data_IF_535076201968
#
_entry.id   IF_535076201968
#
_cell.length_a   1.000
_cell.length_b   1.000
_cell.length_c   1.000
_cell.angle_alpha   90.00
_cell.angle_beta   90.00
_cell.angle_gamma   90.00
#
_symmetry.space_group_name_H-M   'P 1'
#
loop_
_entity.id
_entity.type
_entity.pdbx_description
1 polymer ?
#
# COMPACT_ATOMS: atom_id res chain seq x y z
N UNK A 1 42.57 5.78 -10.77
CA UNK A 1 40.89 5.71 -11.15
C UNK A 1 40.94 4.38 -10.90
N UNK A 2 41.01 3.94 -9.48
CA UNK A 2 40.23 2.77 -8.88
C UNK A 2 40.72 3.03 -7.14
N UNK A 3 39.62 3.25 -6.74
CA UNK A 3 39.21 3.03 -5.11
C UNK A 3 38.03 3.68 -4.53
N UNK A 4 36.78 3.26 -5.44
CA UNK A 4 35.34 3.58 -4.80
C UNK A 4 34.40 2.26 -4.74
N UNK A 5 34.92 1.53 -5.44
CA UNK A 5 34.23 0.25 -5.49
C UNK A 5 34.34 -0.65 -4.23
N UNK A 6 34.79 -0.69 -3.25
CA UNK A 6 34.72 -1.67 -1.98
C UNK A 6 34.36 -1.32 -0.73
N UNK A 7 33.77 0.17 -0.36
CA UNK A 7 32.80 0.39 0.35
C UNK A 7 31.49 0.30 1.02
N UNK A 8 30.87 -0.45 -0.43
CA UNK A 8 29.14 0.17 -0.73
C UNK A 8 28.52 -1.35 -0.07
N UNK A 9 29.91 -2.49 -0.27
CA UNK A 9 29.80 -4.36 -0.45
C UNK A 9 29.87 -4.37 1.28
N UNK A 10 30.26 -3.59 2.03
CA UNK A 10 30.46 -3.92 3.22
C UNK A 10 29.48 -3.58 4.34
N UNK A 11 28.74 -2.20 3.60
CA UNK A 11 27.65 -2.13 4.55
C UNK A 11 26.20 -3.00 4.39
N UNK A 12 26.69 -3.91 3.17
CA UNK A 12 25.37 -4.93 3.43
C UNK A 12 25.83 -5.98 3.85
N UNK A 13 27.04 -6.57 4.33
CA UNK A 13 27.31 -7.51 4.99
C UNK A 13 27.33 -7.65 6.44
N UNK A 14 27.54 -6.32 7.66
CA UNK A 14 27.27 -5.47 8.67
C UNK A 14 26.42 -5.82 9.29
N UNK A 15 24.97 -6.64 9.17
CA UNK A 15 23.68 -5.85 9.28
C UNK A 15 22.96 -8.08 9.70
N UNK A 16 24.26 -8.86 9.35
CA UNK A 16 23.56 -10.09 9.47
C UNK A 16 23.98 -10.57 11.21
N UNK A 17 23.97 -10.04 12.25
CA UNK A 17 24.84 -10.48 13.24
C UNK A 17 23.80 -9.77 14.20
N UNK A 18 22.49 -9.42 14.39
CA UNK A 18 21.41 -8.83 15.32
C UNK A 18 20.93 -9.94 15.55
N UNK A 19 21.36 -11.44 16.52
CA UNK A 19 20.75 -12.19 17.01
C UNK A 19 18.94 -11.74 17.54
N UNK A 20 18.15 -12.21 16.56
CA UNK A 20 16.92 -12.41 16.86
C UNK A 20 16.52 -13.13 18.04
N UNK A 21 16.47 -12.05 19.00
CA UNK A 21 15.93 -12.02 20.24
C UNK A 21 14.40 -12.92 19.86
N UNK A 22 14.01 -13.43 19.76
CA UNK A 22 12.59 -13.98 19.79
C UNK A 22 11.71 -13.71 20.81
N UNK A 23 10.59 -13.00 20.43
CA UNK A 23 9.33 -12.85 20.83
C UNK A 23 9.05 -13.75 21.93
N UNK A 24 9.14 -13.37 23.39
CA UNK A 24 9.21 -15.08 24.30
C UNK A 24 7.70 -15.34 23.86
N UNK A 25 7.44 -16.63 23.74
CA UNK A 25 6.00 -17.05 23.48
C UNK A 25 5.20 -16.82 24.54
N UNK A 26 5.31 -16.47 25.54
CA UNK A 26 4.36 -15.72 26.62
C UNK A 26 3.53 -14.63 26.18
N UNK A 27 4.77 -13.51 26.02
CA UNK A 27 3.61 -12.30 25.29
C UNK A 27 3.06 -12.39 24.13
N UNK A 28 3.45 -13.20 23.27
CA UNK A 28 2.72 -13.69 22.06
C UNK A 28 1.30 -14.16 22.45
N UNK A 29 1.66 -15.11 23.23
CA UNK A 29 -0.01 -15.58 23.90
C UNK A 29 -0.77 -15.04 24.63
N UNK A 30 -0.21 -14.06 25.41
CA UNK A 30 -0.98 -13.38 26.15
C UNK A 30 -1.99 -11.91 25.14
N UNK A 31 -1.51 -11.71 24.47
CA UNK A 31 -1.23 -10.60 23.45
C UNK A 31 -2.57 -11.10 22.56
N UNK A 32 -2.23 -12.61 22.14
CA UNK A 32 -3.49 -13.49 21.61
C UNK A 32 -4.98 -13.59 22.35
N UNK A 33 -4.61 -13.96 23.60
CA UNK A 33 -5.23 -14.33 24.71
C UNK A 33 -6.14 -13.02 24.98
N UNK A 34 -6.03 -12.32 24.95
CA UNK A 34 -6.33 -10.97 25.10
C UNK A 34 -7.31 -10.49 24.08
N UNK A 35 -6.88 -10.26 22.69
CA UNK A 35 -7.89 -10.56 21.42
C UNK A 35 -8.91 -11.46 21.18
N UNK A 36 -8.47 -12.41 21.62
CA UNK A 36 -9.57 -13.35 21.86
C UNK A 36 -10.78 -13.53 22.56
N UNK A 37 -10.29 -13.06 23.83
CA UNK A 37 -11.35 -13.15 25.05
C UNK A 37 -11.99 -11.61 24.62
N UNK A 38 -11.66 -10.65 23.98
CA UNK A 38 -12.72 -9.61 23.56
C UNK A 38 -13.79 -9.81 22.43
N UNK A 39 -13.43 -10.78 21.53
CA UNK A 39 -14.51 -10.92 20.57
C UNK A 39 -15.63 -11.76 20.66
N UNK A 40 -16.60 -11.14 20.07
CA UNK A 40 -18.38 -12.11 19.92
C UNK A 40 -17.98 -12.89 19.23
N UNK A 41 -18.44 -14.20 19.25
CA UNK A 41 -18.92 -14.99 18.68
C UNK A 41 -19.94 -15.88 18.29
N UNK A 42 -20.86 -15.31 17.40
CA UNK A 42 -22.13 -16.13 17.29
C UNK A 42 -22.12 -17.56 16.40
N UNK A 43 -22.63 -18.10 17.20
CA UNK A 43 -22.83 -20.02 16.65
C UNK A 43 -24.46 -19.73 16.31
N UNK A 44 -24.25 -19.95 14.87
CA UNK A 44 -25.44 -20.13 13.95
C UNK A 44 -25.97 -21.64 14.29
N UNK A 45 -27.16 -21.73 14.70
CA UNK A 45 -27.84 -23.27 14.72
C UNK A 45 -28.90 -23.36 16.03
N UNK A 46 -29.59 -24.52 16.38
CA UNK A 46 -30.12 -24.86 17.67
C UNK A 46 -29.20 -25.72 18.40
N UNK A 47 -29.04 -25.51 19.59
CA UNK A 47 -28.51 -27.09 20.48
C UNK A 47 -26.82 -27.29 20.25
N UNK A 48 -26.02 -26.71 19.88
CA UNK A 48 -24.46 -27.02 19.67
C UNK A 48 -23.57 -26.23 20.81
N UNK A 49 -23.14 -26.89 21.42
CA UNK A 49 -21.74 -26.65 21.95
C UNK A 49 -20.68 -26.90 21.17
N UNK A 50 -20.10 -25.91 20.50
CA UNK A 50 -18.39 -25.89 20.03
C UNK A 50 -18.10 -25.73 21.27
N UNK A 51 -16.82 -27.06 21.33
CA UNK A 51 -15.95 -26.96 22.06
C UNK A 51 -14.97 -25.28 21.68
N UNK A 52 -14.51 -24.79 23.42
CA UNK A 52 -13.76 -23.73 23.27
C UNK A 52 -12.20 -23.97 22.01
N UNK A 53 -11.80 -24.88 22.23
CA UNK A 53 -10.32 -25.14 21.56
C UNK A 53 -10.96 -24.65 19.60
N UNK A 54 -12.08 -25.33 19.12
CA UNK A 54 -12.56 -25.04 17.93
C UNK A 54 -12.95 -23.48 17.77
N UNK A 55 -13.22 -23.02 18.81
CA UNK A 55 -13.84 -21.54 18.68
C UNK A 55 -12.49 -20.69 18.66
N UNK A 56 -11.96 -21.27 19.56
CA UNK A 56 -10.04 -20.78 19.53
C UNK A 56 -9.07 -20.96 17.98
N UNK A 57 -9.52 -21.76 17.78
CA UNK A 57 -8.41 -22.14 16.45
C UNK A 57 -9.09 -21.81 15.43
N UNK A 58 -10.09 -21.24 14.92
CA UNK A 58 -11.19 -20.73 14.18
C UNK A 58 -10.77 -19.12 14.26
N UNK A 59 -10.20 -18.67 15.47
CA UNK A 59 -10.30 -17.25 15.86
C UNK A 59 -8.68 -17.21 15.24
N UNK A 60 -8.06 -17.87 15.56
CA UNK A 60 -6.45 -18.54 15.33
C UNK A 60 -5.95 -18.32 14.04
N UNK A 61 -7.22 -18.72 12.99
CA UNK A 61 -7.15 -18.77 11.67
C UNK A 61 -7.45 -17.51 10.38
N UNK A 62 -8.39 -16.75 11.14
CA UNK A 62 -8.52 -15.57 11.13
C UNK A 62 -7.10 -14.47 11.36
N UNK A 63 -6.44 -14.49 12.80
CA UNK A 63 -5.49 -13.14 12.47
C UNK A 63 -4.19 -14.23 11.94
N UNK A 64 -3.99 -15.34 11.65
CA UNK A 64 -3.01 -16.09 10.66
C UNK A 64 -3.02 -15.77 9.66
N UNK A 65 -4.04 -15.42 8.72
CA UNK A 65 -4.13 -15.57 7.30
C UNK A 65 -4.08 -13.77 7.44
N UNK A 66 -4.39 -12.92 7.97
CA UNK A 66 -4.09 -11.08 8.18
C UNK A 66 -2.07 -11.46 7.79
N UNK A 67 -1.39 -12.79 7.85
CA UNK A 67 -0.26 -12.58 8.04
C UNK A 67 0.37 -13.26 6.44
N UNK A 68 -0.36 -13.90 5.57
CA UNK A 68 -0.41 -13.88 4.66
C UNK A 68 0.39 -12.84 3.41
N UNK A 69 1.01 -12.03 3.35
CA UNK A 69 1.87 -11.18 2.96
C UNK A 69 0.88 -9.98 2.23
N UNK A 70 -0.27 -10.08 2.47
CA UNK A 70 -1.57 -9.28 1.55
C UNK A 70 -2.06 -8.49 2.47
N UNK A 71 -1.98 -7.38 3.45
CA UNK A 71 -2.60 -7.19 4.36
C UNK A 71 -3.89 -6.90 4.56
N UNK A 72 -5.17 -7.42 4.70
CA UNK A 72 -6.45 -6.85 5.03
C UNK A 72 -6.63 -6.69 6.28
N UNK A 73 -7.35 -5.65 7.05
CA UNK A 73 -7.76 -4.88 8.25
C UNK A 73 -8.09 -5.88 8.79
N UNK A 74 -7.85 -5.45 10.25
CA UNK A 74 -7.83 -6.80 11.45
C UNK A 74 -9.40 -7.50 11.61
N UNK A 75 -8.84 -8.76 12.12
CA UNK A 75 -9.96 -9.70 12.29
C UNK A 75 -11.51 -9.05 13.14
N UNK A 76 -12.24 -9.29 12.02
CA UNK A 76 -13.76 -9.09 12.38
C UNK A 76 -14.14 -9.19 14.07
N UNK A 77 -14.94 -8.15 14.43
CA UNK A 77 -15.46 -7.82 15.69
C UNK A 77 -16.57 -8.91 16.12
N UNK A 78 -17.23 -8.86 14.73
CA UNK A 78 -18.73 -9.93 15.19
C UNK A 78 -17.88 -10.87 13.71
N UNK A 79 -18.23 -12.21 14.79
CA UNK A 79 -18.15 -13.72 13.82
C UNK A 79 -19.33 -14.62 14.18
N UNK A 80 -19.90 -14.78 12.67
CA UNK A 80 -20.83 -16.23 12.92
C UNK A 80 -20.42 -17.47 12.37
N UNK A 81 -20.60 -18.43 13.27
CA UNK A 81 -19.95 -19.77 12.96
C UNK A 81 -20.84 -20.68 12.54
N UNK A 82 -20.36 -21.53 11.20
CA UNK A 82 -21.40 -22.61 10.91
C UNK A 82 -21.84 -23.70 12.11
N UNK A 83 -22.77 -24.88 11.93
CA UNK A 83 -23.40 -25.63 13.24
C UNK A 83 -21.49 -26.66 13.02
N UNK A 84 -20.97 -26.78 11.87
CA UNK A 84 -20.21 -27.98 11.65
C UNK A 84 -18.49 -27.22 12.17
N UNK A 85 -18.80 -25.58 12.32
CA UNK A 85 -17.35 -25.40 12.58
C UNK A 85 -16.89 -25.15 11.61
N UNK A 86 -16.87 -25.70 10.13
CA UNK A 86 -15.92 -25.66 8.72
C UNK A 86 -16.34 -24.70 7.84
N UNK A 87 -16.94 -23.48 8.63
CA UNK A 87 -16.76 -22.10 7.91
C UNK A 87 -17.41 -21.09 9.42
N UNK A 88 -16.46 -20.07 9.01
CA UNK A 88 -17.13 -18.78 9.84
C UNK A 88 -16.72 -17.60 8.77
N UNK A 89 -17.56 -16.58 8.95
CA UNK A 89 -17.86 -15.16 8.23
C UNK A 89 -18.26 -14.01 9.77
N UNK A 90 -17.08 -13.06 9.46
CA UNK A 90 -16.99 -11.94 10.27
C UNK A 90 -17.08 -10.86 9.72
N UNK A 91 -17.69 -9.84 10.20
CA UNK A 91 -18.27 -8.51 9.23
C UNK A 91 -17.60 -7.23 10.97
N UNK A 92 -16.59 -6.63 9.78
CA UNK A 92 -15.93 -5.58 11.16
C UNK A 92 -15.57 -4.27 9.82
N UNK A 93 -14.89 -3.08 10.61
CA UNK A 93 -14.74 -1.84 10.00
C UNK A 93 -14.09 -1.07 11.13
N UNK A 94 -14.28 0.20 9.95
CA UNK A 94 -13.44 1.19 11.08
C UNK A 94 -14.16 2.70 10.75
N UNK A 95 -15.16 3.19 11.52
CA UNK A 95 -15.01 4.71 11.29
C UNK A 95 -14.17 5.63 11.31
N UNK A 96 -13.74 6.40 10.61
CA UNK A 96 -12.30 7.45 10.87
C UNK A 96 -13.11 9.13 10.17
N UNK A 97 -12.88 9.59 11.12
CA UNK A 97 -13.24 11.17 10.99
C UNK A 97 -11.81 11.51 10.95
N UNK A 98 -11.48 12.67 10.07
CA UNK A 98 -9.91 13.72 10.38
C UNK A 98 -10.29 14.87 10.23
N UNK A 99 -9.66 15.84 10.45
CA UNK A 99 -9.50 17.12 10.49
C UNK A 99 -8.37 17.91 9.72
N UNK A 100 -8.24 18.40 9.07
CA UNK A 100 -7.03 19.04 8.82
C UNK A 100 -6.91 20.69 8.57
N UNK A 101 -5.65 21.16 8.82
CA UNK A 101 -5.52 22.41 8.71
C UNK A 101 -3.95 23.03 7.47
N UNK A 102 -4.29 23.30 6.38
CA UNK A 102 -3.08 23.76 5.59
C UNK A 102 -2.64 25.24 6.15
N UNK A 103 -1.59 25.14 6.34
CA UNK A 103 -0.95 26.81 6.86
C UNK A 103 -0.43 27.34 5.97
N UNK A 104 -0.49 28.49 5.14
CA UNK A 104 -0.03 28.99 3.82
C UNK A 104 -0.28 27.96 2.59
N UNK A 105 0.19 27.64 1.68
CA UNK A 105 -0.13 26.69 0.46
C UNK A 105 -0.57 25.93 0.78
N UNK A 106 -2.35 26.28 0.34
CA UNK A 106 -3.13 24.60 0.91
C UNK A 106 -3.08 23.67 -0.10
N UNK A 107 -3.22 22.56 0.11
CA UNK A 107 -3.19 21.33 -0.78
C UNK A 107 -4.93 21.21 -1.16
N UNK A 108 -4.96 21.06 -2.90
CA UNK A 108 -6.35 20.83 -3.75
C UNK A 108 -7.49 19.77 -3.08
N UNK A 109 -6.48 18.78 -2.32
CA UNK A 109 -7.91 17.45 -1.79
C UNK A 109 -7.33 17.49 -0.16
N UNK A 110 -8.12 16.51 0.18
CA UNK A 110 -8.11 15.81 1.70
C UNK A 110 -6.77 14.65 1.89
N UNK A 111 -5.88 14.65 1.20
CA UNK A 111 -4.59 13.83 1.28
C UNK A 111 -3.61 14.65 0.82
N UNK A 112 -2.58 14.52 1.59
CA UNK A 112 -1.42 15.11 1.46
C UNK A 112 -0.41 14.65 0.67
N UNK A 113 -0.60 14.98 -0.87
CA UNK A 113 0.09 14.24 -1.71
C UNK A 113 1.41 15.30 -2.47
N UNK A 114 2.56 15.44 -2.57
CA UNK A 114 3.50 16.25 -2.98
C UNK A 114 3.45 16.51 -4.62
N UNK A 115 3.07 15.80 -5.45
CA UNK A 115 2.54 15.97 -6.65
C UNK A 115 1.58 17.54 -7.03
N UNK A 116 0.74 17.50 -5.84
CA UNK A 116 -0.58 18.38 -5.88
C UNK A 116 0.18 19.47 -4.81
N UNK A 117 0.86 19.77 -4.48
CA UNK A 117 1.32 20.74 -4.49
C UNK A 117 1.82 22.02 -4.91
N UNK A 118 0.78 22.96 -4.83
CA UNK A 118 0.55 24.20 -6.04
C UNK A 118 1.70 24.81 -6.58
N UNK A 119 2.26 24.97 -7.37
CA UNK A 119 3.03 25.99 -8.31
C UNK A 119 2.81 27.66 -8.10
N UNK A 120 3.22 28.51 -7.78
CA UNK A 120 3.00 30.00 -7.67
C UNK A 120 1.65 30.26 -6.46
N UNK A 121 1.96 31.41 -5.92
CA UNK A 121 1.07 31.89 -4.84
C UNK A 121 -0.51 32.50 -5.32
N UNK A 122 -1.04 31.97 -5.16
CA UNK A 122 -2.25 32.54 -4.89
C UNK A 122 -3.27 32.71 -3.89
N UNK A 123 -3.82 34.00 -3.64
CA UNK A 123 -4.48 34.67 -2.41
C UNK A 123 -5.07 33.54 -2.27
N UNK A 124 -6.11 32.96 -3.10
CA UNK A 124 -7.31 32.44 -2.70
C UNK A 124 -7.18 31.07 -2.46
N UNK A 125 -5.78 30.34 -2.42
CA UNK A 125 -5.65 28.95 -1.65
C UNK A 125 -4.59 29.18 -0.53
N UNK A 126 -5.06 29.82 0.46
CA UNK A 126 -4.17 29.51 0.98
C UNK A 126 -5.24 29.71 3.15
N UNK A 127 -4.42 29.21 3.41
CA UNK A 127 -4.32 28.92 5.00
C UNK A 127 -5.77 27.90 5.22
N UNK A 128 -6.18 27.01 4.45
CA UNK A 128 -7.28 25.74 4.30
C UNK A 128 -7.66 24.89 5.38
N UNK A 129 -8.45 25.32 6.22
CA UNK A 129 -9.02 23.87 6.92
C UNK A 129 -10.15 22.99 6.31
N UNK A 130 -10.01 21.46 6.45
CA UNK A 130 -10.90 20.85 6.11
C UNK A 130 -11.39 19.74 6.89
N UNK A 131 -12.16 18.57 6.44
CA UNK A 131 -12.68 17.40 7.24
C UNK A 131 -13.25 16.50 5.96
N UNK A 132 -12.83 15.18 6.48
CA UNK A 132 -13.07 13.96 5.44
C UNK A 132 -13.20 12.67 5.93
N UNK A 133 -14.00 12.32 5.39
CA UNK A 133 -14.65 10.66 6.65
C UNK A 133 -13.25 9.78 5.13
N UNK A 134 -12.30 10.28 4.66
CA UNK A 134 -11.46 9.19 4.23
C UNK A 134 -10.67 7.86 5.05
N UNK A 135 -10.99 6.76 5.18
CA UNK A 135 -10.25 5.80 5.75
C UNK A 135 -11.16 5.00 6.47
N UNK A 136 -12.81 5.68 6.24
CA UNK A 136 -14.09 4.85 7.06
C UNK A 136 -13.97 3.65 6.18
N UNK A 137 -14.21 2.49 6.36
CA UNK A 137 -14.23 1.20 5.82
C UNK A 137 -15.14 0.41 6.33
N UNK A 138 -15.66 -1.03 5.52
CA UNK A 138 -16.53 -1.34 5.89
C UNK A 138 -15.84 -3.17 5.56
N UNK A 139 -15.63 -4.14 5.88
CA UNK A 139 -15.52 -5.30 5.38
C UNK A 139 -16.03 -6.50 5.92
N UNK A 140 -16.88 -7.39 4.95
CA UNK A 140 -16.71 -8.85 5.31
C UNK A 140 -15.41 -9.55 4.72
N UNK A 141 -15.32 -10.79 5.78
CA UNK A 141 -14.56 -12.02 5.59
C UNK A 141 -15.05 -13.14 6.19
N UNK A 142 -15.36 -13.95 5.00
CA UNK A 142 -15.71 -15.58 5.17
C UNK A 142 -14.16 -16.40 5.16
N UNK A 143 -13.81 -16.99 6.07
CA UNK A 143 -13.16 -18.07 6.14
C UNK A 143 -14.23 -19.58 6.04
N UNK A 144 -13.18 -21.18 5.67
CA UNK A 144 -14.07 -22.24 5.54
C UNK A 144 -12.83 -23.40 5.10
N UNK A 145 -13.05 -24.48 5.55
CA UNK A 145 -12.38 -25.45 4.72
C UNK A 145 -13.77 -26.65 4.35
N UNK A 146 -13.13 -27.47 3.02
CA UNK A 146 -14.06 -27.90 2.71
C UNK A 146 -12.78 -29.06 2.34
N UNK A 147 -13.61 -30.50 2.03
CA UNK A 147 -12.80 -31.81 1.97
C UNK A 147 -12.39 -31.96 0.85
N UNK A 148 -13.33 -31.18 -0.09
CA UNK A 148 -13.01 -31.43 -1.64
C UNK A 148 -12.04 -30.21 -2.20
N UNK A 149 -12.31 -28.90 -1.72
CA UNK A 149 -11.32 -27.91 -2.70
C UNK A 149 -10.47 -27.52 -1.54
N UNK A 150 -10.12 -28.50 0.25
CA UNK A 150 -9.21 -27.26 0.55
C UNK A 150 -9.54 -26.33 1.21
N UNK A 151 -8.73 -25.70 1.82
CA UNK A 151 -9.54 -23.96 2.73
C UNK A 151 -9.58 -22.82 1.61
N UNK A 152 -10.30 -21.96 2.31
CA UNK A 152 -10.78 -21.13 0.82
C UNK A 152 -11.12 -19.76 2.22
N UNK A 153 -10.89 -18.59 1.46
CA UNK A 153 -11.10 -17.59 1.92
C UNK A 153 -12.10 -16.85 1.08
N UNK A 154 -13.12 -15.48 1.43
CA UNK A 154 -13.85 -14.84 0.36
C UNK A 154 -13.55 -13.71 1.24
N UNK A 155 -13.00 -12.44 0.89
CA UNK A 155 -12.46 -11.04 1.69
C UNK A 155 -13.42 -9.44 0.47
N UNK A 156 -14.36 -9.24 1.47
CA UNK A 156 -14.77 -7.64 0.37
C UNK A 156 -14.53 -6.73 1.45
N UNK A 157 -13.91 -5.80 0.93
CA UNK A 157 -13.67 -4.76 1.33
C UNK A 157 -14.22 -2.93 0.61
N UNK A 158 -15.18 -2.67 0.91
CA UNK A 158 -15.45 -0.88 0.76
C UNK A 158 -15.11 0.38 1.78
N UNK A 159 -14.50 1.13 1.26
CA UNK A 159 -14.37 2.54 1.94
C UNK A 159 -14.58 3.88 1.33
N UNK A 160 -14.07 4.68 2.16
CA UNK A 160 -14.51 5.98 1.73
C UNK A 160 -13.16 6.31 1.20
N UNK A 161 -13.22 6.56 -0.02
CA UNK A 161 -11.40 6.34 -0.59
C UNK A 161 -11.94 7.78 -1.89
N UNK A 162 -10.25 7.90 -2.20
CA UNK A 162 -10.04 8.30 -3.09
C UNK A 162 -9.98 9.93 -2.90
N UNK A 163 -9.51 11.37 -4.18
CA UNK A 163 -9.20 12.30 -3.35
C UNK A 163 -9.39 13.27 -2.56
N UNK A 164 -10.95 13.26 -2.27
CA UNK A 164 -11.88 13.98 -1.95
C UNK A 164 -12.64 13.92 -0.68
N UNK A 165 -12.15 11.82 -0.38
CA UNK A 165 -12.80 11.15 0.98
C UNK A 165 -13.87 11.02 1.01
N UNK A 166 -14.83 11.28 -0.01
CA UNK A 166 -16.05 11.32 -0.39
C UNK A 166 -16.93 9.87 -1.07
N UNK A 167 -16.61 9.48 -1.68
CA UNK A 167 -16.79 8.17 -2.36
C UNK A 167 -16.72 7.20 -1.70
N UNK A 168 -17.64 6.10 -1.52
CA UNK A 168 -17.69 5.19 -0.76
C UNK A 168 -17.65 3.66 -1.95
N UNK A 169 -16.31 3.76 -2.09
CA UNK A 169 -15.41 2.54 -3.02
C UNK A 169 -15.62 0.91 -2.53
N UNK A 170 -15.74 0.46 -3.68
CA UNK A 170 -15.39 -1.41 -3.31
C UNK A 170 -13.82 -0.99 -3.19
N UNK A 171 -13.24 -1.05 -2.55
CA UNK A 171 -11.67 -1.35 -2.50
C UNK A 171 -10.75 -2.96 -3.02
N UNK A 172 -11.36 -3.66 -1.98
CA UNK A 172 -11.30 -5.28 -2.41
C UNK A 172 -12.03 -6.64 -2.56
N UNK A 173 -12.06 -7.07 -3.50
CA UNK A 173 -13.43 -7.95 -3.55
C UNK A 173 -12.34 -9.36 -4.30
N UNK A 174 -11.92 -10.71 -3.37
CA UNK A 174 -11.58 -11.70 -3.95
C UNK A 174 -11.62 -12.51 -3.40
N UNK A 175 -11.58 -13.97 -3.81
CA UNK A 175 -11.42 -15.40 -2.92
C UNK A 175 -10.28 -15.87 -3.21
N UNK A 176 -9.60 -17.08 -1.80
CA UNK A 176 -8.58 -17.63 -1.98
C UNK A 176 -8.98 -19.37 -2.12
N UNK A 177 -8.43 -20.10 -2.63
CA UNK A 177 -9.12 -21.29 -2.50
C UNK A 177 -7.33 -21.94 -2.30
N UNK A 178 -6.65 -22.16 -1.18
CA UNK A 178 -5.39 -23.43 -1.05
C UNK A 178 -4.56 -21.97 -1.98
N UNK A 179 -3.80 -22.27 -2.47
CA UNK A 179 -2.45 -21.23 -3.02
C UNK A 179 -3.18 -20.22 -3.69
N UNK A 180 -4.21 -20.09 -4.42
CA UNK A 180 -4.82 -19.47 -5.72
C UNK A 180 -5.41 -18.37 -5.48
N UNK A 181 -5.61 -17.32 -5.31
CA UNK A 181 -6.28 -15.67 -5.06
C UNK A 181 -6.57 -15.40 -6.64
N UNK A 182 -8.42 -15.58 -6.85
CA UNK A 182 -8.89 -14.69 -7.52
C UNK A 182 -9.35 -13.94 -7.40
N UNK A 183 -9.78 -12.39 -8.09
CA UNK A 183 -10.48 -11.40 -7.85
C UNK A 183 -9.58 -9.88 -7.99
N UNK A 184 -10.20 -8.92 -7.46
CA UNK A 184 -9.67 -7.92 -6.70
C UNK A 184 -9.19 -7.68 -6.18
N UNK A 185 -7.93 -7.60 -6.23
CA UNK A 185 -7.16 -7.53 -4.61
C UNK A 185 -5.89 -6.48 -5.62
N UNK A 186 -4.63 -6.30 -3.97
CA UNK A 186 -4.16 -5.83 -4.06
C UNK A 186 -2.51 -6.48 -5.16
N UNK A 187 -2.31 -5.56 -5.87
CA UNK A 187 -1.37 -6.05 -6.50
C UNK A 187 0.13 -6.68 -5.95
N UNK A 188 0.65 -8.05 -6.56
CA UNK A 188 1.85 -8.94 -6.34
C UNK A 188 3.04 -8.18 -6.41
N UNK A 189 2.74 -6.69 -6.86
CA UNK A 189 3.99 -5.99 -6.83
C UNK A 189 4.12 -5.31 -5.67
N UNK A 190 2.80 -4.85 -4.86
CA UNK A 190 2.97 -4.13 -3.70
C UNK A 190 3.04 -4.34 -2.78
N UNK A 191 3.61 -4.01 -1.42
CA UNK A 191 3.95 -4.21 -0.27
C UNK A 191 3.28 -3.26 0.72
N UNK A 192 2.34 -3.19 1.10
CA UNK A 192 1.53 -2.61 2.00
C UNK A 192 1.54 -2.44 3.44
N UNK A 193 2.62 -3.63 3.89
CA UNK A 193 3.21 -4.31 4.98
C UNK A 193 4.53 -2.94 5.25
N UNK A 194 4.62 -3.00 4.55
CA UNK A 194 6.12 -2.07 4.74
C UNK A 194 5.73 -0.35 4.77
N UNK A 195 4.83 -0.14 5.16
CA UNK A 195 3.95 1.46 5.17
C UNK A 195 4.36 1.60 6.87
N UNK A 196 4.31 2.56 6.95
CA UNK A 196 4.36 3.29 8.62
C UNK A 196 3.09 3.99 8.57
N UNK A 197 2.34 3.80 9.92
CA UNK A 197 0.98 4.18 10.23
C UNK A 197 1.25 5.77 10.40
N UNK A 198 0.10 6.44 9.39
CA UNK A 198 -0.70 7.53 9.58
C UNK A 198 -1.88 8.14 9.76
N UNK A 199 -1.60 10.03 10.33
CA UNK A 199 -2.80 10.23 9.84
C UNK A 199 -3.34 10.59 8.51
N UNK A 200 -2.89 10.66 7.75
CA UNK A 200 -3.06 10.97 6.59
C UNK A 200 -3.35 9.43 5.56
N UNK A 201 -4.86 9.60 5.24
CA UNK A 201 -5.43 8.01 4.88
C UNK A 201 -4.67 7.50 3.68
N UNK A 202 -3.82 8.34 2.60
CA UNK A 202 -3.41 7.75 1.49
C UNK A 202 -1.69 7.72 2.00
N UNK A 203 -1.26 8.03 3.37
CA UNK A 203 -0.22 7.76 3.91
C UNK A 203 0.97 8.26 3.13
N UNK A 204 2.22 8.25 3.10
CA UNK A 204 3.39 8.55 1.86
C UNK A 204 2.80 7.69 0.56
N UNK A 205 2.49 8.52 -0.32
CA UNK A 205 1.95 8.23 -1.68
C UNK A 205 3.38 7.53 -2.55
N UNK A 206 4.15 7.54 -1.83
CA UNK A 206 5.59 6.68 -2.30
C UNK A 206 5.91 5.38 -2.02
N UNK A 207 4.08 5.08 -1.18
CA UNK A 207 4.28 3.83 -1.24
C UNK A 207 3.40 3.11 -1.66
N UNK A 208 2.88 1.81 -2.13
CA UNK A 208 1.99 1.61 -3.17
C UNK A 208 1.28 0.97 -2.85
N UNK A 209 -0.08 1.29 -2.63
CA UNK A 209 -1.52 0.42 -2.78
C UNK A 209 -2.04 0.30 -3.66
N UNK A 210 -1.39 -0.45 -4.84
CA UNK A 210 -2.18 -0.73 -6.46
C UNK A 210 -2.98 -1.73 -5.98
N UNK A 211 -4.21 -1.69 -6.41
CA UNK A 211 -5.27 -3.21 -6.57
C UNK A 211 -5.49 -2.98 -8.16
N UNK A 212 -5.40 -4.45 -8.43
CA UNK A 212 -5.63 -5.22 -9.87
C UNK A 212 -7.41 -6.32 -9.49
N UNK A 213 -7.47 -6.60 -10.73
CA UNK A 213 -8.23 -7.42 -10.97
C UNK A 213 -7.24 -8.83 -11.47
N UNK A 214 -7.07 -9.52 -10.52
CA UNK A 214 -6.24 -10.58 -10.81
C UNK A 214 -6.35 -12.33 -10.85
N UNK A 215 -5.25 -12.83 -11.20
CA UNK A 215 -5.37 -14.27 -11.29
C UNK A 215 -3.83 -14.56 -10.16
N UNK A 216 -3.53 -14.78 -8.75
CA UNK A 216 -2.20 -14.69 -8.15
C UNK A 216 -2.67 -16.32 -7.71
N UNK A 217 -0.41 -16.92 -7.93
CA UNK A 217 -0.62 -18.11 -7.26
C UNK A 217 0.10 -17.54 -5.87
N UNK A 218 0.22 -18.16 -5.17
CA UNK A 218 0.99 -17.64 -3.80
C UNK A 218 1.49 -19.08 -3.01
N UNK A 219 2.35 -19.23 -2.49
CA UNK A 219 2.98 -20.63 -2.12
C UNK A 219 4.02 -19.84 -0.81
N UNK A 220 3.55 -20.57 0.36
CA UNK A 220 4.94 -20.29 1.46
C UNK A 220 4.95 -21.47 1.65
N UNK A 221 6.82 -21.95 1.46
CA UNK A 221 7.81 -22.89 1.51
C UNK A 221 8.21 -22.89 2.95
N UNK A 222 8.93 -23.47 3.12
CA UNK A 222 9.40 -24.16 4.64
C UNK A 222 10.56 -22.59 4.90
N UNK A 223 10.97 -22.33 6.19
CA UNK A 223 11.74 -21.39 6.66
C UNK A 223 11.25 -20.13 6.42
N UNK A 224 10.20 -20.10 6.47
CA UNK A 224 9.61 -17.91 6.29
C UNK A 224 9.54 -17.79 4.97
N UNK A 225 9.85 -18.68 3.75
CA UNK A 225 10.15 -18.10 2.41
C UNK A 225 8.92 -18.09 1.58
N UNK A 226 8.16 -16.93 0.92
CA UNK A 226 6.97 -17.22 0.25
C UNK A 226 7.50 -16.59 -1.00
N UNK A 227 6.55 -17.09 -2.00
CA UNK A 227 6.91 -16.78 -3.44
C UNK A 227 5.62 -16.80 -4.27
N UNK A 228 5.25 -15.56 -4.90
CA UNK A 228 4.10 -15.42 -5.71
C UNK A 228 4.37 -14.87 -7.33
N UNK A 229 3.06 -15.20 -8.02
CA UNK A 229 3.00 -14.53 -9.28
C UNK A 229 1.47 -14.39 -9.94
N UNK A 230 1.76 -13.51 -10.55
CA UNK A 230 0.26 -13.20 -10.82
C UNK A 230 0.07 -12.27 -12.07
N UNK A 231 -1.08 -12.82 -12.97
CA UNK A 231 -1.96 -12.00 -14.04
C UNK A 231 -2.54 -10.94 -13.89
N UNK A 232 -2.46 -9.79 -14.15
CA UNK A 232 -3.50 -8.70 -13.19
C UNK A 232 -4.08 -7.69 -14.66
N UNK A 233 -4.86 -7.15 -14.27
CA UNK A 233 -5.87 -6.12 -15.17
C UNK A 233 -4.38 -4.83 -15.77
N UNK A 234 -4.00 -4.73 -17.03
CA UNK A 234 -3.32 -4.00 -17.52
C UNK A 234 -4.15 -2.32 -17.40
N UNK A 235 -3.20 -1.83 -16.51
CA UNK A 235 -3.72 0.06 -17.26
C UNK A 235 -2.65 1.07 -17.78
N UNK A 236 -2.90 1.81 -18.34
CA UNK A 236 -1.73 3.16 -18.77
C UNK A 236 -2.61 4.32 -19.14
N UNK A 237 -1.42 5.55 -18.55
CA UNK A 237 -1.86 6.63 -19.10
C UNK A 237 -1.05 7.36 -20.15
N UNK A 238 -1.56 7.30 -21.02
CA UNK A 238 -0.99 7.91 -22.52
C UNK A 238 -0.97 9.68 -22.23
N UNK A 239 -0.56 9.98 -23.06
CA UNK A 239 0.09 11.73 -23.19
C UNK A 239 -1.63 12.15 -24.14
N UNK A 240 -2.65 12.53 -23.75
CA UNK A 240 -3.77 12.15 -24.56
C UNK A 240 -4.01 13.18 -25.83
N UNK A 241 -3.53 14.25 -25.26
CA UNK A 241 -3.72 15.76 -26.29
C UNK A 241 -2.76 15.83 -27.51
N UNK A 242 -1.89 14.85 -27.46
CA UNK A 242 -0.93 14.41 -29.08
C UNK A 242 -2.13 13.97 -29.94
N UNK A 243 -2.54 14.22 -31.46
CA UNK A 243 -3.13 14.23 -32.05
C UNK A 243 -2.39 12.94 -32.83
N UNK A 244 -0.92 13.03 -32.71
CA UNK A 244 0.22 12.05 -33.60
C UNK A 244 -0.05 10.65 -32.54
N UNK A 245 -0.71 10.45 -31.56
CA UNK A 245 -0.83 9.53 -30.67
C UNK A 245 -2.16 8.81 -30.44
N UNK A 246 -2.37 7.57 -31.05
CA UNK A 246 -4.05 6.82 -31.17
C UNK A 246 -3.37 6.17 -29.66
N UNK A 247 -4.98 6.08 -28.80
CA UNK A 247 -5.01 5.22 -28.03
C UNK A 247 -5.54 3.30 -28.38
N UNK A 248 -4.80 2.25 -27.53
CA UNK A 248 -4.86 1.29 -28.69
C UNK A 248 -5.45 0.60 -26.77
N UNK A 249 -6.34 -0.92 -27.41
CA UNK A 249 -6.36 -1.61 -26.22
C UNK A 249 -5.59 -2.19 -26.53
N UNK A 250 -5.55 -3.11 -24.87
CA UNK A 250 -4.29 -3.74 -24.37
C UNK A 250 -4.47 -4.90 -25.00
N UNK A 251 -2.87 -5.31 -25.34
CA UNK A 251 -2.53 -6.56 -25.65
C UNK A 251 -2.09 -7.27 -25.82
N UNK A 252 -1.69 -7.59 -23.94
CA UNK A 252 -1.22 -8.58 -22.81
C UNK A 252 -1.47 -7.48 -21.43
N UNK A 253 -1.92 -8.77 -20.55
CA UNK A 253 -2.24 -8.56 -18.85
C UNK A 253 -0.46 -7.95 -18.49
N UNK A 254 -0.70 -7.04 -17.27
CA UNK A 254 0.64 -7.17 -16.11
C UNK A 254 1.08 -8.66 -15.75
N UNK A 255 2.28 -9.09 -15.49
CA UNK A 255 2.67 -9.75 -15.39
C UNK A 255 3.54 -9.43 -13.76
N UNK A 256 3.24 -10.16 -12.48
CA UNK A 256 3.97 -9.68 -11.48
C UNK A 256 4.70 -10.57 -10.43
N UNK A 257 5.41 -10.45 -9.91
CA UNK A 257 6.02 -11.62 -9.06
C UNK A 257 6.70 -11.37 -7.67
N UNK A 258 6.56 -12.10 -6.41
CA UNK A 258 7.72 -11.45 -5.50
C UNK A 258 8.17 -12.84 -4.91
N UNK A 259 9.39 -12.15 -4.02
CA UNK A 259 10.16 -13.57 -2.99
C UNK A 259 10.13 -12.90 -2.16
N UNK A 260 9.31 -12.93 -1.13
CA UNK A 260 9.17 -12.62 0.61
C UNK A 260 10.60 -13.61 1.64
N UNK A 261 11.17 -13.18 2.41
CA UNK A 261 11.24 -13.96 3.78
C UNK A 261 11.17 -13.07 4.76
N UNK A 262 10.37 -13.86 5.53
CA UNK A 262 10.03 -13.78 6.67
C UNK A 262 10.56 -14.39 7.75
N UNK A 263 11.34 -14.05 8.73
CA UNK A 263 12.18 -14.22 9.83
C UNK A 263 10.95 -14.29 10.74
N UNK A 264 10.30 -13.12 11.24
CA UNK A 264 9.55 -13.34 12.95
C UNK A 264 8.05 -12.49 11.81
N UNK A 265 6.83 -13.05 12.65
CA UNK A 265 5.70 -12.49 12.50
C UNK A 265 5.54 -10.80 12.37
N UNK A 266 5.36 -10.57 11.23
CA UNK A 266 5.18 -9.01 10.39
C UNK A 266 6.51 -8.20 10.06
N UNK A 267 7.89 -9.13 9.88
CA UNK A 267 9.01 -8.70 10.06
C UNK A 267 9.51 -9.57 9.24
N UNK A 268 9.76 -8.91 7.86
CA UNK A 268 10.29 -9.61 5.94
C UNK A 268 11.21 -8.84 5.50
N UNK A 269 11.74 -9.03 4.11
CA UNK A 269 11.94 -8.26 3.28
C UNK A 269 11.48 -8.90 2.22
N UNK A 270 11.79 -8.00 1.24
CA UNK A 270 10.38 -8.54 -0.32
C UNK A 270 11.17 -7.73 -0.95
N UNK A 271 11.41 -8.79 -2.00
CA UNK A 271 11.61 -8.28 -3.68
C UNK A 271 10.61 -8.33 -4.32
N UNK A 272 9.98 -8.03 -5.38
CA UNK A 272 9.19 -7.62 -6.21
C UNK A 272 9.31 -6.98 -7.20
N UNK A 273 8.66 -7.19 -8.73
CA UNK A 273 8.82 -6.85 -10.27
C UNK A 273 7.65 -7.24 -11.02
N UNK A 274 7.30 -6.50 -11.60
CA UNK A 274 5.88 -6.02 -12.78
C UNK A 274 6.50 -5.74 -13.73
N UNK A 275 6.00 -6.35 -14.94
CA UNK A 275 5.98 -6.12 -15.90
C UNK A 275 5.25 -5.63 -16.82
N UNK A 276 4.83 -5.16 -17.65
CA UNK A 276 3.61 -4.08 -18.76
C UNK A 276 4.11 -4.46 -20.13
N UNK A 277 3.07 -4.44 -20.52
CA UNK A 277 3.01 -4.26 -22.10
C UNK A 277 2.08 -2.92 -22.09
N UNK A 278 2.78 -1.71 -23.33
CA UNK A 278 2.24 -0.42 -23.12
C UNK A 278 1.45 -0.25 -24.66
N UNK A 279 0.72 -0.76 -25.11
CA UNK A 279 0.38 -0.21 -27.01
C UNK A 279 -0.31 1.02 -26.68
N UNK A 280 -0.10 1.71 -28.21
CA UNK A 280 -0.35 2.28 -28.69
C UNK A 280 -0.17 2.55 -30.38
N UNK A 281 -0.61 3.50 -31.18
CA UNK A 281 -0.66 3.54 -32.41
C UNK A 281 -0.10 4.80 -32.84
N UNK A 282 1.27 5.08 -33.20
CA UNK A 282 1.43 6.29 -34.27
C UNK A 282 0.43 7.09 -35.64
N UNK A 283 0.39 7.83 -35.46
CA UNK A 283 -0.87 8.10 -36.09
C UNK A 283 -0.01 8.78 -37.31
N UNK A 284 0.97 9.20 -36.76
CA UNK A 284 1.83 9.74 -38.37
C UNK A 284 2.52 9.05 -39.62
N UNK A 285 2.98 7.51 -39.14
CA UNK A 285 2.91 6.13 -39.44
C UNK A 285 1.98 5.60 -40.04
N UNK A 286 1.14 5.77 -39.42
CA UNK A 286 0.06 4.41 -39.22
C UNK A 286 0.51 3.00 -38.57
N UNK A 287 1.72 3.08 -37.85
CA UNK A 287 1.98 2.00 -37.15
C UNK A 287 1.32 1.35 -35.67
N UNK A 288 1.21 0.43 -35.47
CA UNK A 288 1.01 -0.28 -33.72
C UNK A 288 2.51 -0.08 -33.04
N UNK A 289 2.92 0.44 -31.95
CA UNK A 289 3.64 -0.06 -31.03
C UNK A 289 3.22 -0.59 -29.36
N UNK A 290 3.76 -1.64 -29.27
CA UNK A 290 3.62 -1.57 -27.91
C UNK A 290 4.94 -2.17 -26.81
N UNK A 291 5.65 -1.13 -26.83
CA UNK A 291 6.96 -1.14 -25.76
C UNK A 291 6.50 -1.97 -24.48
N UNK A 292 7.22 -2.13 -23.73
CA UNK A 292 7.63 -2.82 -22.31
C UNK A 292 8.11 -2.15 -21.38
N UNK A 293 7.12 -1.53 -20.30
CA UNK A 293 7.41 -0.81 -19.51
C UNK A 293 7.57 -2.31 -17.90
N UNK A 294 8.47 -1.71 -16.73
CA UNK A 294 8.91 -3.30 -16.17
C UNK A 294 9.49 -2.03 -14.60
N UNK A 295 9.05 -2.40 -13.44
CA UNK A 295 9.78 -1.76 -11.99
C UNK A 295 9.72 -2.70 -11.09
N UNK A 296 10.64 -2.67 -10.22
CA UNK A 296 11.29 -3.28 -8.96
C UNK A 296 10.65 -2.62 -7.69
N UNK A 297 10.49 -3.64 -6.92
CA UNK A 297 10.32 -2.98 -5.59
C UNK A 297 11.26 -3.69 -4.25
N UNK A 298 11.95 -3.17 -3.78
CA UNK A 298 12.56 -3.86 -2.57
C UNK A 298 12.19 -3.16 -1.17
N UNK A 299 11.35 -4.21 -0.40
CA UNK A 299 10.55 -3.83 1.14
C UNK A 299 11.10 -4.57 2.21
N UNK A 300 10.86 -3.48 2.90
CA UNK A 300 11.52 -4.67 4.36
C UNK A 300 11.07 -3.68 5.50
N UNK A 301 10.54 -5.02 6.60
CA UNK A 301 9.66 -4.58 7.84
C UNK A 301 10.81 -4.97 9.02
N UNK A 302 11.28 -4.53 9.60
CA UNK A 302 12.08 -5.31 10.76
C UNK A 302 11.62 -4.53 12.09
N UNK A 303 12.14 -4.82 13.27
CA UNK A 303 11.92 -4.25 15.01
C UNK A 303 13.05 -4.44 15.44
N UNK A 304 14.35 -3.79 15.40
CA UNK A 304 15.42 -3.41 16.33
C UNK A 304 15.07 -4.10 17.52
N UNK A 305 14.27 -3.32 18.34
CA UNK A 305 13.98 -3.37 19.71
C UNK A 305 12.03 -3.85 19.73
N UNK A 306 11.60 -4.13 20.66
CA UNK A 306 10.25 -4.08 21.11
C UNK A 306 9.09 -3.26 20.77
N UNK A 307 10.03 -2.21 21.12
CA UNK A 307 9.33 -0.60 20.97
C UNK A 307 9.23 -0.16 19.65
N UNK A 308 11.07 -0.62 18.70
CA UNK A 308 11.08 0.16 17.61
C UNK A 308 10.51 -0.61 16.39
N UNK A 309 9.88 -0.14 15.13
CA UNK A 309 9.59 -0.53 14.08
C UNK A 309 10.03 0.19 13.06
N UNK A 310 10.86 -0.39 11.96
CA UNK A 310 11.56 0.24 10.64
C UNK A 310 11.16 -0.11 9.48
N UNK A 311 10.54 1.02 8.70
CA UNK A 311 9.94 0.52 7.66
C UNK A 311 10.65 0.60 6.17
N UNK A 312 10.54 -0.21 5.02
CA UNK A 312 11.92 0.57 4.25
C UNK A 312 10.68 -0.02 2.45
N UNK A 313 10.83 0.76 1.70
CA UNK A 313 10.52 0.63 0.29
C UNK A 313 11.24 1.45 -0.73
N UNK A 314 11.34 0.84 -1.69
CA UNK A 314 12.68 1.57 -2.87
C UNK A 314 12.04 0.97 -3.95
N UNK A 315 11.47 1.82 -5.13
CA UNK A 315 11.15 1.24 -6.30
C UNK A 315 11.99 1.89 -7.63
N UNK A 316 12.28 1.23 -8.24
CA UNK A 316 12.91 1.50 -9.52
C UNK A 316 12.40 0.74 -10.85
N UNK A 317 12.41 1.82 -11.91
CA UNK A 317 12.05 1.16 -12.60
C UNK A 317 12.01 1.80 -14.43
N UNK A 318 11.32 1.64 -15.26
CA UNK A 318 10.54 2.48 -16.68
C UNK A 318 9.33 2.01 -16.53
N UNK A 319 8.62 3.29 -17.00
CA UNK A 319 7.09 3.34 -17.71
C UNK A 319 6.25 2.20 -16.28
N UNK A 320 6.68 2.45 -15.37
CA UNK A 320 5.31 1.88 -14.34
C UNK A 320 5.05 2.89 -13.26
N UNK A 321 4.78 3.73 -13.72
CA UNK A 321 4.32 5.28 -13.21
C UNK A 321 2.83 4.87 -12.41
N UNK A 322 2.07 4.42 -13.57
CA UNK A 322 0.44 3.95 -13.18
C UNK A 322 0.55 2.68 -11.53
N UNK A 323 1.92 2.20 -11.55
CA UNK A 323 1.86 1.66 -9.83
C UNK A 323 2.74 2.00 -8.85
N UNK A 324 3.18 3.40 -9.47
CA UNK A 324 4.26 3.72 -8.49
C UNK A 324 4.01 5.22 -7.64
N UNK A 325 3.00 5.27 -6.93
CA UNK A 325 2.71 5.64 -5.83
C UNK A 325 2.39 7.38 -6.39
N UNK A 326 2.96 8.11 -5.85
CA UNK A 326 2.73 9.77 -6.18
C UNK A 326 2.92 9.73 -7.65
N UNK A 327 3.44 8.81 -8.58
CA UNK A 327 3.42 8.85 -10.13
C UNK A 327 2.20 8.44 -10.69
N UNK A 328 0.99 7.89 -9.70
CA UNK A 328 -0.38 7.71 -10.37
C UNK A 328 -1.21 9.13 -10.36
N UNK A 329 -0.60 10.28 -10.12
CA UNK A 329 -1.64 11.35 -9.51
C UNK A 329 -1.04 12.42 -11.40
N UNK A 330 -0.92 12.08 -12.26
CA UNK A 330 -0.99 13.00 -13.20
C UNK A 330 0.11 12.27 -14.24
N UNK A 331 1.08 11.07 -14.30
CA UNK A 331 2.22 11.22 -14.81
C UNK A 331 1.86 10.17 -15.83
N UNK A 332 2.40 10.36 -16.81
CA UNK A 332 2.20 9.42 -18.06
C UNK A 332 3.54 7.96 -17.92
N UNK A 333 3.33 6.94 -18.44
CA UNK A 333 3.65 5.96 -18.46
C UNK A 333 4.48 6.11 -19.49
N UNK A 334 4.29 7.00 -20.80
CA UNK A 334 5.35 6.94 -21.64
C UNK A 334 5.57 8.84 -22.02
N UNK A 335 6.62 9.26 -22.28
CA UNK A 335 6.81 10.64 -23.24
C UNK A 335 6.81 10.71 -24.57
N UNK A 336 6.53 11.91 -24.87
CA UNK A 336 6.20 12.22 -26.28
C UNK A 336 7.89 12.13 -26.93
N UNK A 337 8.28 11.68 -27.97
CA UNK A 337 9.44 11.59 -28.52
C UNK A 337 9.83 13.26 -29.82
N UNK A 338 10.10 14.33 -29.03
CA UNK A 338 9.91 15.36 -30.19
C UNK A 338 10.74 15.46 -31.04
N UNK A 339 11.86 14.60 -31.25
CA UNK A 339 12.47 14.41 -32.53
C UNK A 339 11.29 13.20 -33.60
N UNK A 340 10.92 12.89 -32.92
CA UNK A 340 10.11 11.77 -33.91
C UNK A 340 8.60 11.95 -33.69
N UNK A 341 7.85 12.52 -34.37
CA UNK A 341 6.23 12.79 -34.30
C UNK A 341 6.08 11.70 -34.24
N UNK A 342 4.76 11.05 -33.46
CA UNK A 342 3.99 9.93 -33.65
C UNK A 342 5.05 8.52 -32.20
N UNK A 343 6.06 8.58 -31.99
CA UNK A 343 6.71 7.80 -31.29
C UNK A 343 6.39 8.06 -29.98
N UNK A 344 6.63 7.65 -29.16
CA UNK A 344 6.80 7.57 -27.49
C UNK A 344 7.57 6.66 -26.68
N UNK A 345 7.99 7.14 -25.93
CA UNK A 345 9.66 6.83 -25.15
C UNK A 345 9.46 6.27 -23.56
N UNK A 346 9.80 5.03 -23.04
CA UNK A 346 9.54 4.77 -21.92
C UNK A 346 10.34 5.99 -20.89
N UNK A 347 9.88 6.22 -19.86
CA UNK A 347 10.07 7.01 -18.66
C UNK A 347 10.66 6.49 -17.39
N UNK A 348 11.65 6.17 -17.12
CA UNK A 348 12.41 5.80 -16.17
C UNK A 348 12.00 6.94 -14.56
N UNK A 349 12.11 6.25 -14.02
CA UNK A 349 11.60 6.92 -12.40
C UNK A 349 12.28 5.84 -11.39
N UNK A 350 12.13 6.26 -10.58
CA UNK A 350 12.59 5.75 -9.10
C UNK A 350 11.82 6.67 -7.72
N UNK A 351 11.59 5.61 -6.46
CA UNK A 351 11.18 6.20 -5.44
C UNK A 351 11.42 5.14 -4.36
N UNK A 352 11.60 6.49 -3.15
CA UNK A 352 11.67 5.44 -1.93
C UNK A 352 10.91 6.09 -0.68
N UNK A 353 10.42 5.14 0.26
CA UNK A 353 10.06 5.44 1.56
C UNK A 353 10.66 4.83 2.63
N UNK A 354 11.01 5.57 3.59
CA UNK A 354 11.69 5.32 5.08
C UNK A 354 10.34 5.80 6.12
N UNK A 355 10.60 4.71 7.05
CA UNK A 355 9.49 4.92 8.35
C UNK A 355 10.31 4.30 9.30
N UNK A 356 10.04 4.88 10.55
CA UNK A 356 10.20 4.70 12.20
C UNK A 356 9.10 5.01 12.77
N UNK A 357 8.70 3.71 13.16
CA UNK A 357 7.62 3.74 14.51
C UNK A 357 8.12 3.28 15.55
N UNK A 358 7.55 3.95 16.84
CA UNK A 358 8.10 3.98 17.99
C UNK A 358 6.95 4.24 18.72
N UNK A 359 6.83 2.86 19.91
CA UNK A 359 6.00 2.12 21.35
C UNK A 359 6.23 2.88 22.26
N UNK A 360 5.98 4.24 22.28
CA UNK A 360 6.33 4.17 24.17
C UNK A 360 5.37 3.84 25.33
N UNK A 361 4.33 3.23 24.95
CA UNK A 361 3.48 2.33 25.98
C UNK A 361 2.47 1.66 24.68
N UNK A 362 1.76 0.47 25.21
CA UNK A 362 0.54 0.20 24.69
C UNK A 362 -0.21 0.80 24.11
N UNK A 363 -0.72 2.01 24.79
CA UNK A 363 -1.77 3.02 24.41
C UNK A 363 -0.98 4.03 23.44
N UNK A 364 0.58 4.20 23.51
CA UNK A 364 1.17 5.73 23.11
C UNK A 364 1.96 5.01 22.01
N UNK A 365 1.74 5.76 21.03
CA UNK A 365 2.74 5.47 19.78
C UNK A 365 2.94 6.58 18.65
N UNK A 366 4.63 6.77 18.12
CA UNK A 366 4.47 7.92 17.18
C UNK A 366 5.04 7.06 15.79
N UNK A 367 5.05 7.87 14.91
CA UNK A 367 5.94 7.40 13.46
C UNK A 367 6.26 8.62 12.57
N UNK A 368 7.68 8.93 12.66
CA UNK A 368 8.21 9.92 11.37
C UNK A 368 8.53 8.99 9.88
N UNK A 369 7.80 9.37 9.37
CA UNK A 369 7.95 9.22 7.76
C UNK A 369 8.91 9.99 6.81
N UNK A 370 9.85 9.48 5.85
CA UNK A 370 10.40 10.43 4.96
C UNK A 370 10.29 9.79 3.98
N UNK A 371 10.03 10.11 2.60
CA UNK A 371 9.74 10.05 1.32
C UNK A 371 10.27 10.61 0.00
N UNK A 372 10.56 10.39 -1.30
CA UNK A 372 10.71 10.82 -2.27
C UNK A 372 11.09 10.50 -3.42
N UNK A 373 10.38 10.82 -4.17
CA UNK A 373 9.92 10.20 -6.19
C UNK A 373 10.63 10.89 -6.60
N UNK A 374 11.08 10.30 -7.76
CA UNK A 374 11.71 11.27 -9.61
C UNK A 374 11.35 10.80 -10.45
N UNK A 375 10.88 11.31 -11.29
CA UNK A 375 10.41 11.14 -12.82
C UNK A 375 11.58 11.45 -13.55
N UNK A 376 12.47 10.69 -14.77
CA UNK A 376 13.18 11.36 -15.35
C UNK A 376 12.83 11.73 -17.04
N UNK A 377 12.13 12.54 -17.24
CA UNK A 377 11.44 12.69 -18.55
C UNK A 377 12.62 13.01 -19.41
N UNK A 378 13.47 12.64 -20.34
CA UNK A 378 14.19 13.11 -21.16
C UNK A 378 13.82 13.91 -22.45
N UNK A 379 12.58 14.57 -22.42
CA UNK A 379 12.07 15.71 -22.74
C UNK A 379 10.77 16.28 -22.66
N UNK A 380 10.64 16.94 -21.31
CA UNK A 380 9.78 17.22 -21.36
C UNK A 380 8.90 18.59 -21.54
N UNK A 381 7.47 18.32 -21.49
CA UNK A 381 6.54 19.12 -22.44
C UNK A 381 6.64 20.49 -22.33
N UNK A 382 6.42 20.17 -21.03
CA UNK A 382 6.75 21.96 -20.46
C UNK A 382 7.43 21.91 -19.27
N UNK A 383 7.46 23.11 -18.50
CA UNK A 383 8.56 23.31 -17.52
C UNK A 383 7.56 23.29 -16.21
N UNK A 384 6.38 23.45 -16.39
CA UNK A 384 5.43 22.88 -15.56
C UNK A 384 5.41 21.33 -15.44
N UNK A 385 5.28 20.40 -16.18
CA UNK A 385 6.07 18.88 -16.13
C UNK A 385 6.52 19.09 -14.31
N UNK A 386 5.80 17.69 -13.91
CA UNK A 386 6.23 16.89 -12.37
C UNK A 386 7.75 16.47 -12.75
N UNK A 387 8.66 16.66 -11.81
CA UNK A 387 10.53 16.45 -11.72
C UNK A 387 10.29 15.35 -10.68
N UNK A 388 10.18 16.02 -9.53
CA UNK A 388 10.18 15.13 -8.17
C UNK A 388 9.18 16.04 -7.11
N UNK A 389 8.76 14.74 -6.13
CA UNK A 389 8.70 15.38 -5.23
C UNK A 389 9.13 14.66 -3.52
N UNK A 390 9.48 15.48 -2.53
CA UNK A 390 9.14 14.97 -1.06
C UNK A 390 8.42 14.97 -0.31
N UNK A 391 8.37 14.21 0.56
CA UNK A 391 7.08 13.85 1.72
C UNK A 391 7.64 13.68 2.95
N UNK A 392 7.46 14.43 4.09
CA UNK A 392 7.91 13.99 5.75
C UNK A 392 6.52 14.10 6.25
N UNK A 393 6.29 13.14 7.73
CA UNK A 393 5.23 13.06 8.21
C UNK A 393 5.86 12.68 9.57
N UNK A 394 5.26 13.21 10.74
CA UNK A 394 5.59 13.02 12.09
C UNK A 394 4.30 12.70 12.66
N UNK A 395 3.89 11.70 13.45
CA UNK A 395 2.69 11.67 14.24
C UNK A 395 2.79 10.94 15.41
N UNK A 396 1.58 11.04 16.28
CA UNK A 396 1.53 10.67 17.97
C UNK A 396 -0.19 10.21 17.84
N UNK A 397 -0.40 9.06 18.19
CA UNK A 397 -1.17 8.25 18.38
C UNK A 397 -1.37 7.76 19.78
N UNK A 398 -2.63 7.99 20.23
CA UNK A 398 -2.90 7.75 21.25
C UNK A 398 -4.60 6.36 21.65
N UNK A 399 -4.18 5.19 21.76
CA UNK A 399 -5.44 4.15 22.52
C UNK A 399 -6.18 4.79 23.11
N UNK A 400 -7.44 5.85 23.07
CA UNK A 400 -8.13 5.62 24.75
C UNK A 400 -8.66 4.23 24.99
N UNK A 401 -9.08 3.77 24.40
CA UNK A 401 -9.58 2.11 24.57
C UNK A 401 -9.25 1.23 23.25
N UNK A 402 -9.42 -0.30 23.28
CA UNK A 402 -8.79 -0.93 22.66
C UNK A 402 -9.56 -0.55 20.39
N UNK A 403 -10.25 -0.19 21.06
CA UNK A 403 -11.31 0.34 19.38
C UNK A 403 -11.29 1.84 18.94
N UNK A 404 -11.17 2.64 20.12
CA UNK A 404 -10.96 4.17 20.06
C UNK A 404 -9.50 4.56 19.66
N UNK A 405 -9.21 5.01 18.55
CA UNK A 405 -7.41 5.77 18.15
C UNK A 405 -7.96 7.26 18.16
N UNK A 406 -6.98 7.95 18.71
CA UNK A 406 -7.01 9.72 18.31
C UNK A 406 -5.32 9.47 17.80
N UNK A 407 -5.41 10.61 16.37
CA UNK A 407 -4.00 10.83 16.26
C UNK A 407 -3.33 12.20 15.80
N UNK A 408 -2.73 12.24 15.81
CA UNK A 408 -2.42 14.33 15.55
C UNK A 408 -0.76 13.72 14.56
N UNK A 409 -1.11 14.34 13.17
CA UNK A 409 0.28 14.33 12.23
C UNK A 409 0.31 16.21 11.91
N UNK A 410 1.78 15.98 11.52
CA UNK A 410 2.34 17.17 11.44
C UNK A 410 2.83 16.55 9.71
N UNK A 411 2.77 17.24 8.53
CA UNK A 411 3.36 16.51 7.11
C UNK A 411 4.01 17.86 6.57
N UNK A 412 4.85 17.73 5.41
CA UNK A 412 5.35 18.37 4.75
C UNK A 412 5.72 17.83 3.80
N UNK A 413 5.97 18.80 2.25
CA UNK A 413 6.10 18.17 1.12
C UNK A 413 6.31 18.93 0.23
N UNK A 414 7.11 18.84 -0.65
CA UNK A 414 7.64 19.81 -2.16
C UNK A 414 7.13 18.88 -3.13
N UNK A 415 7.21 19.72 -4.12
CA UNK A 415 6.83 19.95 -5.59
C UNK A 415 7.97 20.46 -6.13
N UNK A 416 8.39 19.85 -6.72
CA UNK A 416 9.83 20.32 -8.52
C UNK A 416 9.07 20.10 -9.58
N UNK A 417 9.09 21.22 -10.86
CA UNK A 417 9.10 20.56 -11.52
C UNK A 417 10.36 21.13 -12.43
N UNK A 418 10.36 20.67 -13.91
CA UNK A 418 11.69 20.74 -14.98
C UNK A 418 12.17 22.10 -15.25
N UNK A 419 11.40 22.94 -15.00
CA UNK A 419 11.55 24.71 -15.41
C UNK A 419 11.89 25.02 -13.99
N UNK A 420 12.19 23.95 -13.06
CA UNK A 420 13.06 24.57 -12.18
C UNK A 420 12.17 25.39 -10.97
N UNK A 421 11.22 25.63 -10.80
CA UNK A 421 9.80 25.87 -10.15
C UNK A 421 9.97 24.80 -9.08
N UNK A 422 9.40 25.59 -7.95
CA UNK A 422 9.28 24.62 -6.77
C UNK A 422 8.38 24.65 -6.20
N UNK A 423 7.45 24.35 -5.44
CA UNK A 423 6.95 24.87 -3.79
C UNK A 423 6.94 24.18 -2.60
N UNK A 424 6.76 24.32 -1.92
CA UNK A 424 6.77 23.64 -0.36
C UNK A 424 4.72 23.74 -0.03
N UNK A 425 4.43 22.50 0.27
CA UNK A 425 3.20 22.77 1.60
C UNK A 425 3.50 22.22 3.09
N UNK A 426 2.29 22.47 4.05
CA UNK A 426 2.26 22.29 5.51
C UNK A 426 0.80 21.50 5.81
N UNK A 427 0.44 20.50 6.47
CA UNK A 427 -0.11 20.41 7.00
C UNK A 427 -0.44 19.91 8.24
N UNK A 428 -1.39 20.40 8.97
CA UNK A 428 -1.37 19.62 10.64
C UNK A 428 -2.30 19.02 10.32
N UNK A 429 -3.09 17.87 10.66
CA UNK A 429 -3.69 16.78 10.92
C UNK A 429 -4.50 16.29 12.06
N UNK A 430 -5.40 16.14 12.81
CA UNK A 430 -6.44 14.83 13.73
C UNK A 430 -7.24 14.48 12.94
N UNK A 431 -7.12 13.30 13.66
CA UNK A 431 -8.08 12.10 13.46
C UNK A 431 -8.65 11.33 14.60
N UNK A 432 -10.29 10.85 14.98
CA UNK A 432 -10.75 10.07 15.29
C UNK A 432 -11.28 8.68 14.87
N UNK A 433 -10.96 7.44 15.21
CA UNK A 433 -10.92 6.66 14.70
C UNK A 433 -11.84 5.61 15.60
N UNK A 434 -12.86 4.72 15.34
CA UNK A 434 -13.39 3.67 16.01
C UNK A 434 -13.42 2.33 15.10
N UNK A 435 -12.86 1.66 15.83
CA UNK A 435 -12.67 0.34 15.27
C UNK A 435 -14.00 -0.63 15.96
N UNK A 436 -14.61 -1.77 14.96
CA UNK A 436 -15.66 -2.64 15.40
C UNK A 436 -15.88 -4.17 14.99
#
# INVERSE_FOLDING_TARGET
>A
MTHVSHRLLGLALGLTAVSASAVSPTIRQEAQDSLINNQQVMVMGHNYKLSKDSVRSLIEAFYLDQFRNYQDPAAPYFMFMSQDGNMAMGVGGEVKMRGYYDPGNSMPGSSFTPYNVPIGRTPLNRNKFGTTPSGTALFLRMIGKNTRIGSYQLYILAKFDGYNGSDFKLNKAYATVNDWTVGYATSTFSDGQAVAPTVDANSSTMSMDFTALLVRWTHEFKHGITVAASVETPSMTLPGDDPNIGVRSYTAPNLAAMVQYQWAQGQHVRLSAITRVLPYRDMVNGKNHSPMGYGFQLSTVFNPTRALTVYGIGNIGRSYSNVGGDFLMGQYDLEINPAAPGHLRTVPSWSYFLGLGYHFSHRLSTSVTFGQARNMLSAPREDSSYRSGLYAACNLFYKITPRITVGAEANVGRRQNYGGDHAWARRIGAMCEFSF
#
